data_IF_678153554449
#
_entry.id   IF_678153554449
#
_cell.length_a   1.000
_cell.length_b   1.000
_cell.length_c   1.000
_cell.angle_alpha   90.00
_cell.angle_beta   90.00
_cell.angle_gamma   90.00
#
_symmetry.space_group_name_H-M   'P 1'
#
loop_
_entity.id
_entity.type
_entity.pdbx_description
1 polymer ?
#
# COMPACT_ATOMS: atom_id res chain seq x y z
N UNK A 1 -20.04 -70.99 43.59
CA UNK A 1 -19.43 -70.32 42.17
C UNK A 1 -19.71 -69.40 42.29
N UNK A 2 -18.67 -68.38 41.59
CA UNK A 2 -18.86 -66.46 41.34
C UNK A 2 -18.37 -66.08 40.61
N UNK A 3 -19.71 -65.82 39.34
CA UNK A 3 -19.48 -65.08 38.55
C UNK A 3 -19.34 -63.75 38.60
N UNK A 4 -17.70 -62.95 38.33
CA UNK A 4 -17.36 -61.76 38.37
C UNK A 4 -18.35 -60.90 37.24
N UNK A 5 -18.79 -59.97 37.38
CA UNK A 5 -18.92 -59.42 36.02
C UNK A 5 -17.95 -57.73 35.69
N UNK A 6 -17.43 -57.95 34.77
CA UNK A 6 -16.18 -57.36 34.20
C UNK A 6 -17.41 -56.02 33.72
N UNK A 7 -17.81 -54.49 34.05
CA UNK A 7 -17.94 -53.45 34.11
C UNK A 7 -16.72 -53.26 32.49
N UNK A 8 -16.85 -53.59 31.23
CA UNK A 8 -15.38 -52.51 30.79
C UNK A 8 -16.10 -51.22 30.74
N UNK A 9 -15.74 -50.16 31.08
CA UNK A 9 -15.30 -48.93 30.94
C UNK A 9 -14.76 -48.10 29.79
N UNK A 10 -15.51 -48.05 28.86
CA UNK A 10 -15.21 -46.99 27.37
C UNK A 10 -14.54 -46.00 27.78
N UNK A 11 -13.46 -45.53 27.95
CA UNK A 11 -12.34 -44.36 27.88
C UNK A 11 -12.90 -43.88 26.99
N UNK A 12 -14.03 -42.75 26.34
CA UNK A 12 -14.10 -41.68 25.25
C UNK A 12 -12.83 -40.46 25.86
N UNK A 13 -12.12 -40.89 24.77
CA UNK A 13 -11.18 -39.59 24.37
C UNK A 13 -12.00 -38.77 23.39
N UNK A 14 -12.49 -37.66 24.77
CA UNK A 14 -12.43 -36.26 24.32
C UNK A 14 -11.01 -36.11 23.62
N UNK A 15 -10.77 -35.97 22.63
CA UNK A 15 -9.81 -34.84 21.49
C UNK A 15 -10.72 -33.83 21.09
N UNK A 16 -10.76 -33.01 22.67
CA UNK A 16 -10.67 -31.26 22.66
C UNK A 16 -10.10 -30.71 21.11
N UNK A 17 -10.75 -30.78 20.30
CA UNK A 17 -10.61 -30.04 18.83
C UNK A 17 -10.14 -28.49 19.19
N UNK A 18 -9.22 -28.49 19.64
CA UNK A 18 -8.80 -26.82 19.99
C UNK A 18 -9.19 -25.82 18.87
N UNK A 19 -10.32 -25.39 19.16
CA UNK A 19 -10.90 -24.57 18.04
C UNK A 19 -9.65 -23.42 18.13
N UNK A 20 -8.90 -22.92 17.30
CA UNK A 20 -8.08 -21.72 16.98
C UNK A 20 -8.89 -20.22 17.07
N UNK A 21 -8.70 -19.95 17.68
CA UNK A 21 -8.95 -18.78 18.45
C UNK A 21 -9.25 -17.78 16.96
N UNK A 22 -9.99 -17.07 17.22
CA UNK A 22 -10.44 -16.24 16.30
C UNK A 22 -9.57 -15.12 16.05
N UNK A 23 -9.03 -14.39 14.63
CA UNK A 23 -8.23 -13.42 14.96
C UNK A 23 -9.05 -11.91 14.39
N UNK A 24 -9.31 -11.03 15.01
CA UNK A 24 -9.82 -9.39 14.91
C UNK A 24 -8.85 -8.76 13.57
N UNK A 25 -9.31 -8.38 13.10
CA UNK A 25 -8.75 -7.39 11.95
C UNK A 25 -9.50 -6.08 11.70
N UNK A 26 -9.26 -5.00 12.23
CA UNK A 26 -9.36 -3.96 11.70
C UNK A 26 -8.67 -3.25 10.41
N UNK A 27 -9.87 -3.15 9.36
CA UNK A 27 -9.00 -2.72 8.12
C UNK A 27 -9.61 -1.41 7.11
N UNK A 28 -8.85 -0.51 6.69
CA UNK A 28 -9.28 0.32 5.72
C UNK A 28 -9.12 0.04 4.41
N UNK A 29 -9.07 -1.30 4.07
CA UNK A 29 -9.10 -1.59 2.59
C UNK A 29 -10.60 -2.05 2.69
N UNK A 30 -11.10 -1.82 0.87
CA UNK A 30 -12.31 -2.30 0.91
C UNK A 30 -12.80 -3.50 1.42
N UNK A 31 -13.98 -4.18 1.92
CA UNK A 31 -14.25 -5.15 2.09
C UNK A 31 -13.86 -6.46 0.90
N UNK A 32 -14.70 -6.20 -0.42
CA UNK A 32 -14.41 -6.98 -1.66
C UNK A 32 -13.04 -7.55 -1.88
N UNK A 33 -12.22 -6.86 -1.38
CA UNK A 33 -10.94 -7.40 -1.45
C UNK A 33 -10.32 -7.27 -1.14
N UNK A 34 -10.90 -7.60 0.54
CA UNK A 34 -10.30 -8.63 1.55
C UNK A 34 -10.93 -9.88 2.01
N UNK A 35 -11.97 -10.01 1.60
CA UNK A 35 -13.05 -10.76 2.52
C UNK A 35 -12.40 -11.87 1.86
N UNK A 36 -12.17 -12.40 0.59
CA UNK A 36 -11.74 -13.16 -0.26
C UNK A 36 -10.25 -14.11 0.17
N UNK A 37 -9.50 -13.35 1.40
CA UNK A 37 -8.20 -13.60 1.32
C UNK A 37 -8.59 -14.20 2.63
N UNK A 38 -9.66 -13.36 3.70
CA UNK A 38 -9.58 -14.07 5.03
C UNK A 38 -10.49 -15.35 4.74
N UNK A 39 -11.32 -15.67 4.24
CA UNK A 39 -12.01 -16.83 3.74
C UNK A 39 -10.77 -17.85 3.51
N UNK A 40 -10.04 -17.46 2.11
CA UNK A 40 -8.73 -18.10 1.93
C UNK A 40 -8.04 -19.10 3.25
N UNK A 41 -7.74 -17.94 3.93
CA UNK A 41 -6.96 -18.42 5.12
C UNK A 41 -8.01 -19.10 6.12
N UNK A 42 -9.16 -18.98 6.37
CA UNK A 42 -9.47 -19.66 7.12
C UNK A 42 -9.96 -21.04 6.74
N UNK A 43 -10.11 -21.32 5.46
CA UNK A 43 -10.33 -22.32 4.27
C UNK A 43 -9.10 -23.02 4.42
N UNK A 44 -8.36 -23.03 4.79
CA UNK A 44 -6.42 -23.27 4.85
C UNK A 44 -6.25 -23.69 6.02
N UNK A 45 -6.50 -22.91 7.02
CA UNK A 45 -5.85 -23.14 8.60
C UNK A 45 -7.15 -23.54 9.44
N UNK A 46 -8.33 -23.36 9.25
CA UNK A 46 -9.18 -23.49 10.60
C UNK A 46 -9.87 -22.60 11.09
N UNK A 47 -8.79 -21.14 11.17
CA UNK A 47 -8.86 -20.00 12.11
C UNK A 47 -9.88 -18.61 11.14
N UNK A 48 -10.82 -18.62 12.57
CA UNK A 48 -12.08 -17.92 11.96
C UNK A 48 -11.27 -16.46 11.70
N UNK A 49 -11.49 -15.31 10.50
CA UNK A 49 -10.84 -14.01 10.83
C UNK A 49 -12.12 -12.91 10.52
N UNK A 50 -12.21 -12.79 11.85
CA UNK A 50 -13.51 -11.26 12.13
C UNK A 50 -12.97 -9.73 12.04
N UNK A 51 -13.48 -9.11 11.04
CA UNK A 51 -12.69 -7.50 10.36
C UNK A 51 -13.85 -6.48 10.64
N UNK A 52 -13.43 -5.42 10.34
CA UNK A 52 -14.13 -4.28 10.79
C UNK A 52 -13.29 -3.20 9.81
N UNK A 53 -14.28 -2.77 8.71
CA UNK A 53 -13.87 -1.71 7.56
C UNK A 53 -14.45 -0.05 8.23
N UNK A 54 -13.24 0.15 7.66
CA UNK A 54 -13.84 1.67 8.08
C UNK A 54 -12.75 2.98 7.35
N UNK A 55 -12.57 4.41 7.24
CA UNK A 55 -11.08 4.85 7.47
C UNK A 55 -9.79 5.01 7.92
N UNK A 56 -8.73 4.95 7.36
CA UNK A 56 -7.58 5.23 8.28
C UNK A 56 -7.81 5.34 10.04
N UNK A 57 -7.79 6.80 9.69
CA UNK A 57 -8.29 8.33 10.54
C UNK A 57 -9.14 7.38 11.80
N UNK A 58 -10.75 6.77 11.16
CA UNK A 58 -10.81 6.11 12.57
C UNK A 58 -10.80 5.06 12.93
N UNK A 59 -10.10 4.39 12.20
CA UNK A 59 -9.78 2.58 12.84
C UNK A 59 -8.37 3.27 13.89
N UNK A 60 -7.94 4.11 13.47
CA UNK A 60 -6.49 4.57 14.22
C UNK A 60 -6.92 5.15 15.62
N UNK A 61 -8.13 5.91 15.87
CA UNK A 61 -8.45 6.70 16.24
C UNK A 61 -9.58 5.78 17.62
N UNK A 62 -9.96 4.32 17.13
CA UNK A 62 -10.99 3.74 17.99
C UNK A 62 -9.68 2.57 18.06
N UNK A 63 -8.78 2.50 18.07
CA UNK A 63 -7.46 1.63 18.75
C UNK A 63 -6.93 2.54 19.58
N UNK A 64 -7.03 3.93 20.09
CA UNK A 64 -6.58 4.63 20.78
C UNK A 64 -7.82 4.38 22.05
N UNK A 65 -8.72 5.01 21.98
CA UNK A 65 -9.67 4.65 22.33
C UNK A 65 -10.05 3.32 23.10
N UNK A 66 -10.31 2.37 22.24
CA UNK A 66 -10.29 0.84 23.04
C UNK A 66 -9.04 0.65 23.69
N UNK A 67 -8.01 1.02 23.58
CA UNK A 67 -6.76 0.61 24.36
C UNK A 67 -6.75 -0.93 24.62
N UNK A 68 -6.03 -0.80 26.04
CA UNK A 68 -6.18 -2.25 26.51
C UNK A 68 -6.84 -3.23 26.16
N UNK A 69 -8.37 -3.01 25.52
CA UNK A 69 -10.01 -3.59 25.43
C UNK A 69 -10.13 -3.37 24.24
N UNK A 70 -9.06 -3.52 22.75
CA UNK A 70 -9.19 -3.75 22.08
C UNK A 70 -9.22 -5.09 21.69
N UNK A 71 -10.47 -5.60 20.74
CA UNK A 71 -10.15 -6.75 20.08
C UNK A 71 -9.56 -7.50 19.13
N UNK A 72 -9.37 -5.64 18.60
CA UNK A 72 -8.57 -6.03 16.92
C UNK A 72 -6.96 -6.73 17.98
N UNK A 73 -6.54 -7.68 16.59
CA UNK A 73 -5.24 -8.05 16.86
C UNK A 73 -4.29 -7.83 15.76
N UNK A 74 -4.91 -7.17 14.68
CA UNK A 74 -4.11 -6.85 13.69
C UNK A 74 -4.90 -5.28 13.05
N UNK A 75 -3.95 -4.26 12.53
CA UNK A 75 -4.43 -2.97 11.69
C UNK A 75 -3.80 -3.39 10.10
N UNK A 76 -4.89 -3.13 9.17
CA UNK A 76 -4.28 -3.43 8.23
C UNK A 76 -4.78 -2.15 7.51
N UNK A 77 -3.86 -1.59 6.47
CA UNK A 77 -4.09 0.04 5.98
C UNK A 77 -3.27 0.05 4.47
N UNK A 78 -3.63 1.03 3.97
CA UNK A 78 -2.91 1.54 2.81
C UNK A 78 -1.83 2.71 3.16
N UNK A 79 -0.95 2.86 2.35
CA UNK A 79 0.29 3.54 2.70
C UNK A 79 0.83 3.69 3.80
N UNK A 80 2.23 3.44 3.70
CA UNK A 80 3.83 3.07 4.75
C UNK A 80 3.38 4.90 5.16
N UNK A 81 3.09 5.73 5.45
CA UNK A 81 2.68 6.87 6.12
C UNK A 81 1.69 6.74 7.15
N UNK A 82 0.83 6.20 6.99
CA UNK A 82 -0.48 5.61 7.94
C UNK A 82 -0.05 4.50 9.45
N UNK A 83 0.57 4.07 8.16
CA UNK A 83 1.54 2.68 8.88
C UNK A 83 2.62 3.16 10.01
N UNK A 84 3.35 4.28 9.74
CA UNK A 84 4.32 4.87 10.16
C UNK A 84 3.69 5.21 11.71
N UNK A 85 2.40 6.09 10.89
CA UNK A 85 1.65 6.78 12.16
C UNK A 85 1.29 6.16 13.21
N UNK A 86 0.46 5.22 13.17
CA UNK A 86 -0.04 3.63 13.64
C UNK A 86 1.04 3.79 14.91
N UNK A 87 2.26 3.16 14.07
CA UNK A 87 3.42 2.91 14.69
C UNK A 87 4.11 3.78 16.12
N UNK A 88 3.97 5.03 15.29
CA UNK A 88 4.70 6.55 15.82
C UNK A 88 3.54 6.67 17.14
N UNK A 89 2.03 6.56 17.26
CA UNK A 89 1.35 6.71 18.33
C UNK A 89 1.21 5.11 19.14
N UNK A 90 1.93 4.46 18.76
CA UNK A 90 2.22 3.07 19.73
C UNK A 90 1.00 2.10 19.85
N UNK A 91 0.40 1.72 18.40
CA UNK A 91 -1.11 1.74 18.27
C UNK A 91 -0.22 -0.19 17.77
N UNK A 92 0.85 -0.07 17.45
CA UNK A 92 1.28 -2.02 16.61
C UNK A 92 2.50 -1.74 17.57
N UNK A 93 2.79 -2.92 18.22
CA UNK A 93 4.25 -4.01 18.22
C UNK A 93 4.80 -4.32 17.28
N UNK A 94 6.07 -4.37 18.08
CA UNK A 94 7.45 -4.87 16.80
C UNK A 94 7.12 -6.74 16.72
N UNK A 95 7.30 -7.14 15.99
CA UNK A 95 7.08 -8.58 15.88
C UNK A 95 8.36 -9.09 14.93
N UNK A 96 8.61 -10.53 15.31
CA UNK A 96 9.92 -11.29 14.50
C UNK A 96 9.54 -12.33 14.15
N UNK A 97 9.83 -11.85 12.94
CA UNK A 97 9.95 -13.25 11.93
C UNK A 97 10.62 -13.41 10.55
N UNK A 98 11.08 -14.42 10.08
CA UNK A 98 12.31 -15.14 9.59
C UNK A 98 11.52 -14.72 8.33
N UNK A 99 10.13 -15.50 8.40
CA UNK A 99 9.46 -15.30 7.28
C UNK A 99 8.77 -14.08 6.37
N UNK A 100 8.83 -12.99 7.06
CA UNK A 100 8.66 -11.78 6.82
C UNK A 100 9.85 -11.35 6.18
N UNK A 101 10.82 -11.23 6.72
CA UNK A 101 11.73 -10.45 6.65
C UNK A 101 12.50 -11.23 5.55
N UNK A 102 11.89 -12.40 5.07
CA UNK A 102 12.37 -13.21 3.50
C UNK A 102 11.57 -13.22 2.30
N UNK A 103 10.10 -12.64 2.60
CA UNK A 103 9.03 -12.23 1.86
C UNK A 103 8.61 -10.97 1.67
N UNK A 104 9.34 -9.99 2.61
CA UNK A 104 9.23 -8.65 2.59
C UNK A 104 10.25 -7.86 2.45
N UNK A 105 10.50 -7.51 1.46
CA UNK A 105 12.21 -6.56 0.97
C UNK A 105 12.36 -5.46 2.31
N UNK A 106 13.79 -5.32 2.41
CA UNK A 106 13.50 -4.29 3.87
C UNK A 106 13.32 -3.06 3.59
N UNK A 107 13.41 -2.52 2.17
CA UNK A 107 12.68 -0.92 2.07
C UNK A 107 11.30 -0.80 1.96
N UNK A 108 10.52 -1.98 2.07
CA UNK A 108 8.69 -2.05 1.90
C UNK A 108 8.33 -2.85 3.48
N UNK A 109 8.97 -2.60 4.54
CA UNK A 109 8.98 -3.18 6.07
C UNK A 109 9.52 -2.10 7.23
N UNK A 110 8.82 -2.09 8.36
CA UNK A 110 9.46 -1.19 9.37
C UNK A 110 11.05 -1.76 9.59
N UNK A 111 12.07 -0.45 10.07
CA UNK A 111 12.94 -1.31 10.40
C UNK A 111 13.19 -1.53 11.48
N UNK A 112 12.00 -1.43 12.07
CA UNK A 112 11.42 -1.64 13.88
C UNK A 112 10.52 -3.00 13.94
N UNK A 113 10.15 -3.68 13.06
CA UNK A 113 9.16 -4.77 12.38
C UNK A 113 8.22 -4.56 13.64
N UNK A 114 7.54 -3.29 13.32
CA UNK A 114 5.82 -3.25 13.93
C UNK A 114 5.09 -2.59 12.42
N UNK A 115 5.36 -2.98 11.31
CA UNK A 115 4.32 -2.87 10.10
C UNK A 115 5.44 -3.90 8.88
N UNK A 116 4.59 -4.46 7.99
CA UNK A 116 4.81 -4.91 7.30
C UNK A 116 4.26 -4.74 5.46
N UNK A 117 4.57 -4.25 4.30
CA UNK A 117 4.02 -4.39 3.52
C UNK A 117 3.47 -5.50 2.66
N UNK A 118 2.26 -5.55 2.22
CA UNK A 118 1.76 -6.65 1.75
C UNK A 118 1.13 -6.75 0.37
N UNK A 119 1.27 -5.41 -0.52
CA UNK A 119 1.31 -5.15 -1.84
C UNK A 119 1.99 -3.57 -2.37
N UNK A 120 2.87 -3.64 -3.05
CA UNK A 120 3.26 -2.90 -3.41
C UNK A 120 2.70 -2.17 -4.98
N UNK A 121 2.42 -1.02 -4.69
CA UNK A 121 1.99 0.30 -6.09
C UNK A 121 2.58 1.43 -6.06
N UNK A 122 3.18 1.29 -7.65
CA UNK A 122 4.01 2.26 -8.19
C UNK A 122 3.19 3.52 -8.63
N UNK A 123 3.77 4.88 -8.10
CA UNK A 123 3.34 6.08 -8.64
C UNK A 123 4.28 6.80 -9.29
N UNK A 124 3.83 6.59 -10.72
CA UNK A 124 4.46 6.72 -11.91
C UNK A 124 4.13 8.24 -12.61
N UNK A 125 4.58 8.26 -13.80
CA UNK A 125 3.88 9.66 -14.82
C UNK A 125 3.18 8.63 -16.11
N UNK A 126 2.23 9.44 -16.32
CA UNK A 126 1.11 8.68 -17.38
C UNK A 126 1.25 10.02 -18.30
N UNK A 127 1.19 9.97 -19.64
CA UNK A 127 1.21 11.25 -21.00
C UNK A 127 0.06 10.87 -21.31
N UNK A 128 0.07 11.91 -22.52
CA UNK A 128 -0.83 11.54 -24.14
C UNK A 128 -0.58 11.18 -25.00
N UNK A 129 -0.25 9.98 -25.75
CA UNK A 129 0.46 9.43 -26.27
C UNK A 129 0.51 9.83 -27.69
N UNK A 130 -0.31 10.81 -27.72
CA UNK A 130 -0.59 11.30 -29.15
C UNK A 130 0.49 12.66 -29.06
N UNK A 131 0.87 13.02 -28.09
CA UNK A 131 1.19 14.67 -27.74
C UNK A 131 2.98 14.58 -27.22
N UNK A 132 2.82 13.27 -26.27
CA UNK A 132 4.27 13.26 -25.56
C UNK A 132 5.05 11.97 -26.32
N UNK A 133 6.37 12.21 -26.87
CA UNK A 133 6.77 10.72 -26.56
C UNK A 133 7.97 10.24 -25.74
N UNK A 134 7.91 8.98 -25.23
CA UNK A 134 8.73 8.69 -24.10
C UNK A 134 9.76 9.22 -23.84
N UNK A 135 10.57 9.52 -24.92
CA UNK A 135 12.12 10.05 -24.81
C UNK A 135 11.86 11.50 -24.47
N UNK A 136 11.12 12.28 -24.20
CA UNK A 136 10.61 13.49 -23.57
C UNK A 136 11.18 13.51 -21.65
N UNK A 137 10.33 12.13 -21.61
CA UNK A 137 10.58 11.91 -19.89
C UNK A 137 11.28 11.53 -19.36
N UNK A 138 11.56 11.49 -18.52
CA UNK A 138 12.84 11.26 -17.36
C UNK A 138 12.50 10.90 -16.18
N UNK A 139 12.62 11.84 -15.42
CA UNK A 139 12.53 12.31 -13.73
C UNK A 139 11.52 13.00 -13.27
N UNK A 140 10.80 12.92 -11.58
CA UNK A 140 9.97 13.36 -11.57
C UNK A 140 10.12 15.13 -11.39
N UNK A 141 11.42 15.04 -11.41
CA UNK A 141 12.21 16.71 -11.23
C UNK A 141 11.95 17.07 -12.28
N UNK A 142 12.52 16.50 -13.79
CA UNK A 142 11.81 16.69 -14.69
C UNK A 142 10.83 17.65 -15.47
N UNK A 143 9.93 17.47 -14.64
CA UNK A 143 8.49 17.84 -14.58
C UNK A 143 8.42 19.06 -14.35
N UNK A 144 9.36 19.55 -13.46
CA UNK A 144 9.53 21.07 -13.28
C UNK A 144 10.00 21.81 -14.10
N UNK A 145 10.79 21.85 -15.13
CA UNK A 145 11.38 21.79 -16.36
C UNK A 145 10.28 22.80 -17.10
N UNK A 146 10.81 23.97 -17.90
CA UNK A 146 9.92 25.05 -18.67
C UNK A 146 9.32 24.70 -19.27
N UNK A 147 9.60 23.37 -20.26
CA UNK A 147 9.04 22.88 -21.23
C UNK A 147 7.87 22.12 -21.15
N UNK A 148 7.34 22.14 -19.97
CA UNK A 148 6.13 21.32 -19.48
C UNK A 148 5.33 22.10 -19.02
N UNK A 149 5.55 23.82 -19.16
CA UNK A 149 5.16 25.26 -18.52
C UNK A 149 3.18 24.68 -19.47
N UNK A 150 2.22 24.87 -18.79
CA UNK A 150 0.67 24.43 -19.27
C UNK A 150 0.07 23.15 -19.70
N UNK A 151 1.50 22.15 -19.36
CA UNK A 151 1.29 20.54 -19.97
C UNK A 151 1.35 20.23 -19.06
N UNK A 152 1.19 19.82 -17.80
CA UNK A 152 1.33 18.91 -16.44
C UNK A 152 -0.13 18.85 -15.62
N UNK A 153 -0.49 18.08 -15.63
CA UNK A 153 -1.67 17.73 -14.41
C UNK A 153 -1.16 17.02 -13.76
N UNK A 154 -1.85 17.78 -11.97
CA UNK A 154 -1.74 16.60 -11.11
C UNK A 154 -2.54 16.79 -9.99
N UNK A 155 -3.19 15.58 -9.55
CA UNK A 155 -4.05 15.89 -8.20
C UNK A 155 -3.92 16.67 -7.08
N UNK A 156 -5.04 17.05 -5.92
CA UNK A 156 -4.55 17.75 -5.20
C UNK A 156 -3.45 17.10 -4.32
N UNK A 157 -2.73 18.30 -3.21
CA UNK A 157 -1.63 17.74 -2.60
C UNK A 157 -2.26 17.24 -1.26
N UNK A 158 -3.71 17.39 -1.01
CA UNK A 158 -3.70 17.05 0.39
C UNK A 158 -4.34 15.37 0.61
N UNK A 159 -3.81 14.62 -0.56
CA UNK A 159 -3.94 13.60 -0.93
C UNK A 159 -2.42 12.53 -0.41
N UNK A 160 -2.47 11.72 0.29
CA UNK A 160 -1.59 10.94 1.35
C UNK A 160 -0.88 10.43 0.17
N UNK A 161 -1.37 10.17 -0.71
CA UNK A 161 -0.48 9.55 -2.07
C UNK A 161 1.37 10.44 -3.12
N UNK A 162 0.43 11.90 -3.13
CA UNK A 162 1.03 13.21 -3.42
C UNK A 162 2.35 13.24 -1.99
N UNK A 163 1.62 13.14 -1.08
CA UNK A 163 2.29 13.27 0.74
C UNK A 163 3.48 12.83 0.49
N UNK A 164 3.25 11.57 0.30
CA UNK A 164 4.52 10.04 0.55
C UNK A 164 5.16 10.22 -0.71
N UNK A 165 5.03 10.47 -1.70
CA UNK A 165 5.91 10.76 -3.17
C UNK A 165 7.18 12.02 -2.22
N UNK A 166 6.08 13.32 -2.23
CA UNK A 166 7.20 14.55 -1.99
C UNK A 166 7.86 13.83 -0.85
N UNK A 167 7.02 13.28 0.44
CA UNK A 167 7.82 13.05 1.65
C UNK A 167 9.27 11.88 1.15
N UNK A 168 9.38 10.86 0.27
CA UNK A 168 10.37 10.41 -0.30
C UNK A 168 11.29 11.45 -0.97
N UNK A 169 11.08 12.24 -1.91
CA UNK A 169 11.77 13.56 -2.30
C UNK A 169 12.72 14.13 -1.61
N UNK A 170 12.18 14.39 -0.35
CA UNK A 170 12.63 15.17 0.66
C UNK A 170 13.75 14.13 1.59
N UNK A 171 13.57 13.11 1.40
CA UNK A 171 14.53 12.25 2.00
C UNK A 171 15.81 11.87 1.06
N UNK A 172 15.25 12.31 -0.19
CA UNK A 172 16.43 11.52 -1.23
C UNK A 172 17.62 13.06 -1.65
N UNK A 173 16.42 13.95 -1.74
CA UNK A 173 17.20 15.43 -2.49
C UNK A 173 17.64 16.60 -1.38
N UNK A 174 17.05 16.78 0.02
CA UNK A 174 16.25 16.91 1.67
C UNK A 174 15.30 18.38 0.58
N UNK A 175 15.22 19.11 1.72
CA UNK A 175 13.57 20.17 1.46
C UNK A 175 14.18 21.38 0.73
N UNK A 176 14.77 21.80 0.14
CA UNK A 176 15.40 22.70 -0.30
C UNK A 176 15.33 22.69 -1.78
N UNK A 177 15.93 21.69 -2.06
CA UNK A 177 15.71 20.98 -3.60
C UNK A 177 14.48 20.74 -4.05
N UNK A 178 13.37 20.02 -3.26
CA UNK A 178 12.10 19.05 -3.18
C UNK A 178 11.42 20.32 -3.36
N UNK A 179 11.57 21.25 -2.87
CA UNK A 179 10.44 22.50 -2.77
C UNK A 179 11.05 23.28 -4.04
N UNK A 180 12.01 23.60 -4.62
CA UNK A 180 12.32 24.27 -5.77
C UNK A 180 11.48 22.88 -7.02
N UNK A 181 11.96 22.06 -6.98
CA UNK A 181 10.90 21.22 -7.69
C UNK A 181 9.70 21.20 -7.68
N UNK A 182 8.94 20.73 -6.46
CA UNK A 182 7.88 21.10 -6.35
C UNK A 182 6.82 22.44 -7.03
N UNK A 183 7.42 23.68 -6.64
CA UNK A 183 7.22 24.94 -7.07
C UNK A 183 7.16 24.84 -8.82
N UNK A 184 8.60 24.34 -9.44
CA UNK A 184 8.39 24.39 -10.82
C UNK A 184 6.77 23.31 -11.43
N UNK A 185 6.91 22.41 -10.59
CA UNK A 185 5.42 21.43 -11.09
C UNK A 185 4.41 22.50 -10.70
N UNK A 186 4.16 23.46 -10.22
CA UNK A 186 3.06 24.61 -9.70
C UNK A 186 2.82 24.97 -10.86
N UNK A 187 3.89 25.59 -11.40
CA UNK A 187 4.10 26.60 -12.36
C UNK A 187 3.95 26.13 -13.75
N UNK A 188 4.10 24.52 -14.08
CA UNK A 188 3.82 23.98 -14.94
C UNK A 188 2.60 23.92 -15.08
N UNK A 189 1.80 23.35 -14.35
CA UNK A 189 0.05 23.00 -14.22
C UNK A 189 -0.70 23.76 -15.48
N UNK A 190 -1.53 22.90 -16.01
CA UNK A 190 -2.25 23.29 -17.44
C UNK A 190 -3.73 23.63 -16.91
N UNK A 191 -4.01 23.47 -15.20
CA UNK A 191 -4.90 23.48 -14.57
C UNK A 191 -4.92 23.60 -13.71
N UNK A 192 -6.02 23.79 -12.54
CA UNK A 192 -6.10 23.33 -10.96
C UNK A 192 -5.52 22.26 -10.78
N UNK A 193 -5.28 21.79 -9.75
CA UNK A 193 -5.06 20.41 -9.21
C UNK A 193 -6.62 19.27 -8.99
N UNK A 194 -6.55 17.92 -9.87
CA UNK A 194 -7.95 17.73 -9.78
C UNK A 194 -8.09 16.73 -8.58
N UNK A 195 -9.38 16.34 -7.96
CA UNK A 195 -9.52 15.05 -6.82
C UNK A 195 -8.91 14.29 -6.82
N UNK A 196 -9.06 13.46 -7.92
CA UNK A 196 -8.40 12.06 -7.82
C UNK A 196 -7.47 11.66 -9.38
N UNK A 197 -7.36 10.42 -9.20
CA UNK A 197 -5.94 9.57 -10.22
C UNK A 197 -6.96 9.58 -11.30
N UNK A 198 -7.71 9.11 -11.15
CA UNK A 198 -8.71 8.65 -12.62
C UNK A 198 -9.12 9.73 -13.34
N UNK A 199 -9.68 11.46 -12.81
CA UNK A 199 -9.98 12.22 -13.19
C UNK A 199 -8.98 13.10 -13.98
N UNK A 200 -7.88 12.99 -12.99
CA UNK A 200 -6.49 13.49 -14.15
C UNK A 200 -5.90 12.84 -15.04
N UNK A 201 -6.11 10.96 -15.06
CA UNK A 201 -6.17 10.34 -16.34
C UNK A 201 -7.00 10.64 -17.18
N UNK A 202 -8.13 10.94 -17.13
CA UNK A 202 -9.42 11.44 -18.43
C UNK A 202 -8.83 12.29 -18.68
N UNK A 203 -8.21 13.69 -17.79
CA UNK A 203 -8.11 14.61 -18.68
C UNK A 203 -6.66 14.80 -19.42
N UNK A 204 -6.00 14.11 -19.26
CA UNK A 204 -4.72 13.70 -19.51
C UNK A 204 -5.30 12.89 -21.61
N UNK A 205 -5.98 12.02 -21.51
CA UNK A 205 -6.44 11.55 -22.26
C UNK A 205 -7.24 12.35 -23.07
N UNK A 206 -7.99 13.44 -22.55
CA UNK A 206 -8.75 14.27 -23.24
C UNK A 206 -7.94 15.30 -23.97
N UNK A 207 -6.62 15.54 -22.90
CA UNK A 207 -5.76 16.72 -24.24
C UNK A 207 -5.55 17.55 -23.61
N UNK A 208 -6.26 17.87 -22.36
CA UNK A 208 -6.68 19.14 -21.58
C UNK A 208 -4.77 19.73 -20.75
N UNK A 209 -4.34 18.33 -20.81
CA UNK A 209 -2.79 18.45 -20.29
C UNK A 209 -2.29 17.28 -20.84
N UNK A 210 -0.80 17.10 -20.95
CA UNK A 210 -0.14 16.06 -21.46
C UNK A 210 0.44 14.93 -21.27
N UNK A 211 0.86 15.41 -19.44
CA UNK A 211 1.41 14.64 -18.59
C UNK A 211 0.67 14.71 -17.22
N UNK A 212 0.75 13.79 -16.11
CA UNK A 212 0.40 13.57 -14.61
C UNK A 212 1.24 12.83 -13.79
N UNK A 213 0.69 12.96 -12.91
CA UNK A 213 1.51 11.49 -11.89
C UNK A 213 0.33 10.98 -11.36
N UNK A 214 0.60 9.71 -11.12
CA UNK A 214 -0.67 8.83 -10.41
C UNK A 214 -0.24 7.77 -10.35
N UNK A 215 -1.29 6.53 -9.35
CA UNK A 215 -0.79 5.60 -9.44
C UNK A 215 -1.42 4.65 -10.51
N UNK A 216 -0.52 3.41 -10.76
CA UNK A 216 -0.59 2.55 -11.58
C UNK A 216 -2.13 1.79 -11.66
N UNK A 217 -2.79 1.47 -10.65
CA UNK A 217 -3.87 0.50 -10.90
C UNK A 217 -4.90 1.44 -10.86
N UNK A 218 -4.97 2.91 -10.60
CA UNK A 218 -6.17 3.62 -11.59
C UNK A 218 -5.67 3.66 -13.16
N UNK A 219 -4.55 3.72 -13.60
CA UNK A 219 -4.03 3.07 -14.81
C UNK A 219 -5.15 1.93 -15.51
N UNK A 220 -4.37 0.94 -14.94
CA UNK A 220 -5.12 -0.58 -14.92
C UNK A 220 -6.24 -0.71 -15.25
N UNK A 221 -7.55 -0.59 -14.14
CA UNK A 221 -8.79 0.13 -13.93
C UNK A 221 -9.08 1.13 -15.37
N UNK A 222 -9.03 1.98 -15.77
CA UNK A 222 -9.30 2.92 -16.58
C UNK A 222 -9.31 2.25 -18.13
N UNK A 223 -7.83 1.19 -18.19
CA UNK A 223 -7.46 1.20 -19.44
C UNK A 223 -8.63 -0.11 -19.95
N UNK A 224 -8.29 -1.21 -18.69
CA UNK A 224 -9.58 -2.44 -18.70
C UNK A 224 -11.14 -1.74 -19.17
N UNK A 225 -11.71 -0.61 -18.76
CA UNK A 225 -12.64 0.08 -19.00
C UNK A 225 -12.76 0.50 -20.57
N UNK A 226 -11.84 1.07 -20.85
CA UNK A 226 -11.25 2.00 -21.89
C UNK A 226 -10.27 2.09 -22.93
N UNK A 227 -9.81 0.65 -23.72
CA UNK A 227 -8.38 0.21 -23.43
C UNK A 227 -8.01 0.59 -25.00
N UNK A 228 -9.08 2.15 -25.57
CA UNK A 228 -8.70 2.81 -26.41
C UNK A 228 -7.88 4.14 -26.46
N UNK A 229 -7.94 4.39 -25.12
CA UNK A 229 -7.40 5.99 -24.10
C UNK A 229 -5.91 6.16 -25.19
N UNK A 230 -5.22 7.28 -25.17
CA UNK A 230 -4.61 7.46 -25.60
C UNK A 230 -3.77 7.69 -24.64
N UNK A 231 -3.33 7.06 -23.31
CA UNK A 231 -2.64 7.35 -22.50
C UNK A 231 -1.43 5.95 -22.50
N UNK A 232 -0.02 6.58 -22.01
CA UNK A 232 0.75 5.64 -22.08
C UNK A 232 1.13 6.29 -20.45
N UNK A 233 2.00 4.50 -20.19
CA UNK A 233 2.44 4.97 -18.98
C UNK A 233 4.06 4.67 -19.06
N UNK A 234 4.69 5.64 -18.22
CA UNK A 234 6.04 5.94 -17.81
C UNK A 234 6.83 5.45 -16.65
N UNK A 235 7.86 5.11 -16.36
CA UNK A 235 8.47 4.50 -15.52
C UNK A 235 9.27 5.60 -14.75
N UNK A 236 9.24 6.67 -14.19
CA UNK A 236 10.22 8.07 -13.74
C UNK A 236 11.15 7.43 -13.18
N UNK A 237 12.52 8.08 -13.46
CA UNK A 237 13.84 8.04 -12.69
C UNK A 237 14.26 6.34 -12.60
N UNK A 238 14.45 5.95 -13.97
CA UNK A 238 15.10 4.61 -13.83
C UNK A 238 16.31 4.62 -14.62
N UNK A 239 17.33 5.70 -14.75
CA UNK A 239 18.45 5.67 -14.59
C UNK A 239 19.02 6.31 -13.63
N UNK A 240 18.22 6.80 -12.40
CA UNK A 240 18.62 7.58 -11.69
C UNK A 240 17.67 6.87 -10.21
N UNK A 241 17.10 6.87 -9.16
CA UNK A 241 16.72 6.37 -7.94
C UNK A 241 15.66 5.66 -8.41
N UNK A 242 14.80 5.24 -9.39
CA UNK A 242 14.07 4.48 -9.53
C UNK A 242 12.53 5.04 -9.11
N UNK A 243 11.15 4.09 -9.84
CA UNK A 243 10.15 4.32 -9.33
C UNK A 243 10.00 4.90 -7.80
N UNK A 244 9.03 5.86 -7.39
CA UNK A 244 8.59 5.89 -6.05
C UNK A 244 7.82 4.68 -6.03
N UNK A 245 7.56 3.88 -5.14
CA UNK A 245 6.79 2.81 -5.02
C UNK A 245 6.54 2.98 -3.24
N UNK A 246 5.10 2.31 -2.82
CA UNK A 246 4.31 2.72 -1.52
C UNK A 246 3.76 1.51 -1.61
N UNK A 247 2.94 1.26 -0.40
CA UNK A 247 2.90 0.00 0.38
C UNK A 247 0.87 -0.60 0.79
N UNK A 248 0.83 -1.60 0.46
CA UNK A 248 -1.06 -1.81 1.38
C UNK A 248 -0.21 -2.53 2.70
N UNK A 249 -0.50 -2.58 3.45
CA UNK A 249 0.23 -3.06 4.88
C UNK A 249 -0.37 -3.21 5.96
N UNK A 250 0.09 -4.47 6.87
CA UNK A 250 -0.51 -4.70 8.54
C UNK A 250 0.74 -4.50 9.42
N UNK A 251 0.27 -4.30 10.69
CA UNK A 251 0.86 -4.45 11.85
C UNK A 251 0.27 -5.19 12.73
N UNK A 252 0.49 -5.93 13.69
CA UNK A 252 0.07 -6.37 15.00
C UNK A 252 -0.36 -5.64 15.81
N UNK A 253 -1.52 -5.24 16.66
CA UNK A 253 -1.79 -4.21 17.46
C UNK A 253 -0.97 -4.29 18.77
N UNK A 254 -0.64 -3.15 19.13
CA UNK A 254 -0.23 -3.24 20.80
C UNK A 254 -0.73 -4.31 22.20
N UNK A 255 -2.10 -4.20 21.42
CA UNK A 255 -3.07 -4.70 22.79
C UNK A 255 -3.72 -6.01 22.55
N UNK A 256 -3.01 -6.72 21.33
CA UNK A 256 -3.61 -8.08 20.92
C UNK A 256 -3.76 -8.89 21.44
N UNK A 257 -4.81 -9.68 21.52
CA UNK A 257 -5.36 -10.80 22.41
C UNK A 257 -5.14 -12.14 21.75
N UNK A 258 -4.52 -12.33 20.80
CA UNK A 258 -4.69 -13.19 19.73
C UNK A 258 -3.26 -12.89 18.89
N UNK A 259 -1.91 -12.23 19.48
CA UNK A 259 -0.50 -11.71 19.07
C UNK A 259 0.03 -13.14 18.23
N UNK A 260 -0.44 -14.43 18.25
CA UNK A 260 0.02 -15.46 17.50
C UNK A 260 -0.42 -15.78 16.42
N UNK A 261 -1.87 -15.59 16.25
CA UNK A 261 -2.92 -15.90 15.25
C UNK A 261 -2.42 -14.90 14.39
N UNK A 262 -2.36 -13.56 15.08
CA UNK A 262 -2.10 -12.21 14.28
C UNK A 262 -1.24 -12.12 13.08
N UNK A 263 0.02 -12.51 13.56
CA UNK A 263 1.29 -13.29 13.26
C UNK A 263 1.79 -13.89 12.50
N UNK A 264 0.69 -15.29 12.39
CA UNK A 264 0.33 -16.45 11.73
C UNK A 264 -0.53 -15.70 10.54
N UNK A 265 -1.46 -14.93 10.70
CA UNK A 265 -2.11 -14.11 9.45
C UNK A 265 -1.24 -13.44 8.80
N UNK A 266 -0.51 -12.56 9.36
CA UNK A 266 0.34 -11.94 8.41
C UNK A 266 1.58 -12.43 7.84
N UNK A 267 1.95 -13.84 8.41
CA UNK A 267 3.14 -14.64 7.43
C UNK A 267 2.43 -15.21 6.40
N UNK A 268 1.10 -15.17 6.53
CA UNK A 268 0.58 -16.23 5.15
C UNK A 268 0.08 -15.05 4.18
N UNK A 269 -0.44 -13.88 4.66
CA UNK A 269 -0.33 -12.72 3.75
C UNK A 269 0.38 -12.55 3.16
N UNK A 270 1.80 -12.65 3.46
CA UNK A 270 2.77 -12.38 2.57
C UNK A 270 3.77 -13.81 1.68
N UNK A 271 3.22 -14.49 1.88
CA UNK A 271 3.13 -15.89 0.90
C UNK A 271 2.56 -15.78 0.04
N UNK A 272 2.80 -16.81 -1.14
CA UNK A 272 2.38 -16.50 -2.86
C UNK A 272 0.89 -16.67 -2.66
N UNK A 273 -0.02 -17.29 -2.34
CA UNK A 273 -1.23 -17.34 -2.23
C UNK A 273 -1.90 -16.77 -2.03
N UNK A 274 -1.45 -15.66 -1.25
CA UNK A 274 -2.36 -14.49 -0.48
C UNK A 274 -2.05 -13.42 -1.53
N UNK A 275 -0.56 -13.78 -2.10
CA UNK A 275 -0.38 -12.38 -2.75
C UNK A 275 -0.52 -12.43 -3.87
N UNK A 276 -1.04 -13.44 -4.69
CA UNK A 276 -1.76 -13.83 -5.64
C UNK A 276 -2.99 -13.20 -5.74
N UNK A 277 -3.85 -13.81 -4.58
CA UNK A 277 -5.46 -13.34 -4.42
C UNK A 277 -5.72 -11.82 -3.95
N UNK A 278 -4.36 -10.98 -3.26
CA UNK A 278 -4.02 -9.62 -2.97
C UNK A 278 -3.67 -8.45 -4.00
N UNK A 279 -2.74 -8.71 -4.66
CA UNK A 279 -2.17 -7.57 -5.66
C UNK A 279 -3.08 -7.77 -7.03
N UNK A 280 -3.51 -8.94 -7.63
CA UNK A 280 -4.03 -9.35 -8.92
C UNK A 280 -5.35 -8.49 -8.62
N UNK A 281 -6.73 -8.93 -7.64
CA UNK A 281 -7.64 -8.13 -7.55
C UNK A 281 -7.69 -6.43 -7.53
N UNK A 282 -6.40 -6.17 -7.50
CA UNK A 282 -6.23 -4.57 -7.04
C UNK A 282 -5.67 -3.80 -8.30
N UNK A 283 -4.60 -4.79 -9.25
CA UNK A 283 -3.75 -4.22 -10.17
C UNK A 283 -2.95 -3.89 -9.56
N UNK A 284 -2.57 -4.20 -8.23
CA UNK A 284 -1.03 -4.07 -7.48
C UNK A 284 -0.06 -5.05 -7.77
N UNK A 285 1.33 -4.61 -7.10
CA UNK A 285 2.23 -5.43 -7.25
C UNK A 285 2.43 -6.35 -6.05
N UNK A 286 2.76 -8.05 -6.19
CA UNK A 286 3.19 -8.26 -5.04
C UNK A 286 4.77 -7.74 -4.31
N UNK A 287 3.93 -7.82 -2.97
CA UNK A 287 5.43 -8.24 -2.11
C UNK A 287 6.86 -8.82 -2.04
N UNK A 288 6.11 -9.84 -1.95
CA UNK A 288 6.82 -11.47 -2.08
C UNK A 288 7.77 -11.25 -3.41
N UNK A 289 9.06 -11.08 -3.54
CA UNK A 289 10.04 -11.36 -5.06
C UNK A 289 10.14 -12.63 -5.32
N UNK A 290 9.72 -13.71 -5.00
CA UNK A 290 9.09 -14.93 -5.48
C UNK A 290 8.07 -15.03 -6.07
N UNK A 291 6.82 -13.88 -6.27
CA UNK A 291 5.67 -14.15 -6.58
C UNK A 291 5.85 -13.26 -7.74
N UNK A 292 5.24 -13.71 -9.23
CA UNK A 292 5.08 -12.94 -10.32
C UNK A 292 3.82 -12.16 -10.08
N UNK A 293 3.50 -10.82 -10.58
CA UNK A 293 2.53 -9.95 -10.80
C UNK A 293 1.88 -10.89 -11.70
N UNK A 294 -0.09 -10.36 -11.56
CA UNK A 294 -0.85 -10.53 -12.31
C UNK A 294 -0.30 -10.68 -14.17
N UNK A 295 -0.66 -11.06 -14.86
CA UNK A 295 -0.53 -10.76 -16.42
C UNK A 295 -0.42 -9.38 -16.87
N UNK A 296 -1.92 -8.87 -16.29
CA UNK A 296 -2.03 -7.71 -17.06
C UNK A 296 -1.48 -6.68 -16.38
N UNK A 297 -1.01 -6.80 -15.28
CA UNK A 297 -0.38 -5.83 -14.33
C UNK A 297 1.63 -6.33 -15.24
N UNK A 298 1.53 -7.15 -15.27
CA UNK A 298 3.45 -7.45 -15.60
C UNK A 298 3.82 -7.08 -17.40
N UNK A 299 2.35 -6.80 -18.03
CA UNK A 299 2.37 -6.50 -18.98
C UNK A 299 3.04 -4.62 -19.71
N UNK A 300 2.83 -4.22 -18.40
CA UNK A 300 3.37 -3.06 -18.25
C UNK A 300 5.27 -2.78 -18.23
N UNK A 301 5.53 -3.71 -18.03
CA UNK A 301 7.17 -4.28 -18.61
C UNK A 301 7.32 -3.86 -16.45
N UNK A 302 8.93 -4.16 -16.79
CA UNK A 302 9.40 -3.94 -15.92
C UNK A 302 10.22 -2.99 -15.53
N UNK A 303 10.32 -2.50 -14.22
CA UNK A 303 10.65 -1.13 -13.76
C UNK A 303 11.86 -1.26 -12.52
N UNK A 304 12.74 -0.23 -12.60
CA UNK A 304 13.39 -0.21 -10.85
C UNK A 304 12.72 0.66 -9.64
N UNK A 305 12.54 -0.13 -8.55
CA UNK A 305 11.87 0.43 -8.12
C UNK A 305 12.82 1.61 -6.98
N UNK A 306 12.22 2.90 -6.34
CA UNK A 306 13.31 3.28 -5.53
C UNK A 306 13.08 2.78 -3.99
N UNK A 307 14.59 2.05 -3.50
CA UNK A 307 15.03 1.42 -2.43
C UNK A 307 14.75 2.44 -0.74
N UNK A 308 14.31 4.09 -1.14
CA UNK A 308 14.37 3.94 -0.20
C UNK A 308 13.50 4.18 1.08
N UNK A 309 13.38 3.71 2.25
CA UNK A 309 12.32 2.27 3.36
C UNK A 309 11.31 3.63 2.88
N UNK A 310 9.99 3.15 3.01
CA UNK A 310 8.84 3.82 2.88
C UNK A 310 8.51 4.29 4.29
N UNK A 311 9.21 3.46 5.26
CA UNK A 311 8.86 4.59 6.42
C UNK A 311 8.84 5.90 6.52
N UNK A 312 9.90 6.50 5.16
CA UNK A 312 10.34 7.69 5.03
C UNK A 312 8.95 8.84 4.82
N UNK A 313 8.05 7.83 3.79
CA UNK A 313 7.06 8.68 3.94
C UNK A 313 5.99 8.91 4.59
N UNK A 314 6.08 8.65 6.14
CA UNK A 314 5.32 8.73 7.49
C UNK A 314 6.39 9.57 8.10
N UNK A 315 7.54 9.56 8.49
CA UNK A 315 8.83 10.57 9.07
C UNK A 315 8.66 11.87 8.77
N UNK A 316 8.22 11.78 7.12
CA UNK A 316 8.71 13.34 6.08
C UNK A 316 7.15 14.21 6.10
N UNK A 317 6.46 13.00 6.27
CA UNK A 317 4.57 13.52 5.71
C UNK A 317 4.47 14.84 6.33
N UNK A 318 4.62 15.29 7.57
CA UNK A 318 4.18 16.39 8.04
C UNK A 318 5.27 17.78 7.51
N UNK A 319 6.65 17.54 7.61
CA UNK A 319 7.53 18.67 6.29
C UNK A 319 6.73 18.57 4.84
N UNK A 320 6.68 17.13 4.46
CA UNK A 320 5.92 17.32 2.89
C UNK A 320 5.13 18.25 2.61
N UNK A 321 3.70 17.93 3.70
CA UNK A 321 2.57 18.94 3.24
C UNK A 321 2.69 20.48 3.99
N UNK A 322 3.76 20.61 4.82
CA UNK A 322 4.02 21.84 4.81
C UNK A 322 4.76 22.78 3.59
N UNK A 323 5.73 21.78 2.99
CA UNK A 323 6.51 22.06 1.78
C UNK A 323 5.57 22.42 0.23
N UNK A 324 4.38 21.81 0.43
CA UNK A 324 3.80 21.54 -0.82
C UNK A 324 2.99 22.92 -0.48
N UNK A 325 2.55 23.12 0.23
CA UNK A 325 1.57 24.02 0.94
C UNK A 325 2.42 25.43 0.55
N UNK A 326 3.76 25.67 1.58
CA UNK A 326 4.67 26.75 0.95
C UNK A 326 4.33 26.87 -0.48
N UNK A 327 4.98 25.83 -1.45
CA UNK A 327 5.29 25.97 -2.54
C UNK A 327 3.77 25.95 -3.63
N UNK A 328 2.69 26.22 -3.07
CA UNK A 328 1.49 26.67 -3.50
C UNK A 328 0.90 25.55 -4.18
N UNK A 329 1.17 24.63 -3.41
CA UNK A 329 0.37 23.08 -4.73
C UNK A 329 -1.23 23.10 -3.59
N UNK A 330 -2.16 23.04 -4.31
CA UNK A 330 -3.25 22.80 -3.44
C UNK A 330 -3.91 21.62 -3.89
#
# INVERSE_FOLDING_TARGET
MKKFALAAVALSTLTALAHAEAVTVYTARNEQLIKPLFDAYTRETGVEVRFVTDKEGPLMERLKAEGKNTPADMLMTVDAGNLWQAAHEGLLKPVASKTLDANVPAHLRDPKGQWYGLSVRARTMFYNTQKVKPADLSTYENLADPKWKGRLCLRTSKKVYNQSLVATMIAEHGAARTEKIVRGWVANLATAPFPDDTRMLEAIAAGQCDVGIANTYYYGRLMEKQPRLPLGLFWANQKTSGTHVNVSGAGVTAHAKNEKGALKLLEWLSGPQAQNLYADKNMEYPVNPKVKPDPAVAAWGDFKHNYVNVSKAGELQAEAVKLMDRAGYR
#
